data_IF_443756337774
#
_entry.id   IF_443756337774
#
_cell.length_a   1.000
_cell.length_b   1.000
_cell.length_c   1.000
_cell.angle_alpha   90.00
_cell.angle_beta   90.00
_cell.angle_gamma   90.00
#
_symmetry.space_group_name_H-M   'P 1'
#
loop_
_entity.id
_entity.type
_entity.pdbx_description
1 polymer ?
#
# COMPACT_ATOMS: atom_id res chain seq x y z
N UNK A 1 -48.26 -7.00 74.83
CA UNK A 1 -47.16 -5.96 73.89
C UNK A 1 -45.71 -6.06 74.15
N UNK A 2 -44.55 -5.96 73.30
CA UNK A 2 -43.75 -6.53 72.45
C UNK A 2 -42.77 -6.85 72.45
N UNK A 3 -41.95 -6.80 73.68
CA UNK A 3 -40.73 -6.93 73.71
C UNK A 3 -39.62 -8.66 73.84
N UNK A 4 -40.31 -9.40 74.01
CA UNK A 4 -39.80 -10.71 74.28
C UNK A 4 -39.26 -11.35 72.77
N UNK A 5 -39.55 -10.72 71.58
CA UNK A 5 -39.25 -11.22 70.37
C UNK A 5 -38.23 -10.71 69.89
N UNK A 6 -37.46 -9.52 70.60
CA UNK A 6 -36.74 -8.54 70.01
C UNK A 6 -35.17 -9.44 69.97
N UNK A 7 -35.35 -9.91 71.63
CA UNK A 7 -34.10 -10.53 71.91
C UNK A 7 -33.30 -12.00 71.26
N UNK A 8 -34.30 -12.06 70.83
CA UNK A 8 -33.61 -13.59 69.59
C UNK A 8 -33.30 -13.10 68.33
N UNK A 9 -33.70 -12.31 68.08
CA UNK A 9 -33.02 -11.84 67.06
C UNK A 9 -31.63 -10.91 66.82
N UNK A 10 -31.41 -11.01 68.49
CA UNK A 10 -29.68 -10.46 68.46
C UNK A 10 -28.92 -11.50 68.92
N UNK A 11 -29.37 -12.55 69.23
CA UNK A 11 -28.88 -13.78 69.55
C UNK A 11 -28.29 -15.05 67.95
N UNK A 12 -28.37 -14.34 67.17
CA UNK A 12 -28.00 -14.85 65.76
C UNK A 12 -26.26 -14.04 65.54
N UNK A 13 -26.08 -13.01 66.11
CA UNK A 13 -25.04 -12.41 66.49
C UNK A 13 -23.92 -13.12 66.67
N UNK A 14 -23.36 -14.36 65.43
CA UNK A 14 -22.52 -15.21 65.56
C UNK A 14 -21.23 -14.59 64.96
N UNK A 15 -20.29 -13.44 65.82
CA UNK A 15 -19.22 -12.79 65.48
C UNK A 15 -18.24 -13.67 64.82
N UNK A 16 -17.78 -13.80 63.69
CA UNK A 16 -16.61 -14.48 63.11
C UNK A 16 -15.16 -14.90 63.87
N UNK A 17 -14.97 -15.87 64.26
CA UNK A 17 -14.37 -16.39 64.78
C UNK A 17 -13.16 -16.81 64.12
N UNK A 18 -11.84 -15.96 64.77
CA UNK A 18 -10.51 -15.48 64.41
C UNK A 18 -9.52 -16.89 62.98
N UNK A 19 -10.32 -18.31 63.42
CA UNK A 19 -10.33 -19.18 62.44
C UNK A 19 -10.78 -18.88 61.11
N UNK A 20 -11.83 -18.91 61.26
CA UNK A 20 -12.99 -18.48 59.79
C UNK A 20 -12.45 -17.21 59.33
N UNK A 21 -12.31 -16.21 59.78
CA UNK A 21 -11.42 -15.19 59.21
C UNK A 21 -10.38 -15.19 58.24
N UNK A 22 -9.38 -16.09 59.11
CA UNK A 22 -8.67 -16.57 58.51
C UNK A 22 -8.32 -17.62 57.32
N UNK A 23 -9.38 -19.02 57.25
CA UNK A 23 -9.76 -19.45 56.57
C UNK A 23 -10.53 -18.69 55.54
N UNK A 24 -10.98 -17.46 55.46
CA UNK A 24 -11.80 -17.03 53.82
C UNK A 24 -10.64 -16.10 53.31
N UNK A 25 -9.60 -15.18 54.32
CA UNK A 25 -8.84 -15.05 53.32
C UNK A 25 -7.92 -15.79 52.95
N UNK A 26 -7.36 -16.65 53.14
CA UNK A 26 -6.96 -17.72 52.77
C UNK A 26 -7.11 -18.13 51.28
N UNK A 27 -8.57 -18.43 51.01
CA UNK A 27 -9.33 -19.15 50.30
C UNK A 27 -9.55 -17.86 49.02
N UNK A 28 -9.70 -16.64 49.65
CA UNK A 28 -9.85 -15.31 48.85
C UNK A 28 -8.19 -15.02 48.23
N UNK A 29 -7.50 -15.11 48.70
CA UNK A 29 -5.82 -15.12 48.48
C UNK A 29 -5.88 -16.11 47.43
N UNK A 30 -6.33 -17.50 47.43
CA UNK A 30 -6.09 -18.46 46.30
C UNK A 30 -6.88 -18.05 44.82
N UNK A 31 -8.18 -17.45 45.11
CA UNK A 31 -8.87 -17.22 43.88
C UNK A 31 -8.75 -15.94 43.02
N UNK A 32 -7.72 -14.86 43.79
CA UNK A 32 -7.30 -13.91 43.40
C UNK A 32 -5.50 -13.98 42.82
N UNK A 33 -5.17 -14.81 43.54
CA UNK A 33 -3.94 -15.63 42.60
C UNK A 33 -4.63 -16.28 41.44
N UNK A 34 -5.48 -17.13 41.53
CA UNK A 34 -5.87 -17.69 39.73
C UNK A 34 -6.26 -16.71 39.28
N UNK A 35 -7.48 -15.54 39.27
CA UNK A 35 -7.60 -14.70 38.47
C UNK A 35 -6.45 -13.64 38.37
N UNK A 36 -5.90 -13.54 38.65
CA UNK A 36 -4.37 -12.68 38.45
C UNK A 36 -3.57 -13.51 37.56
N UNK A 37 -3.31 -14.61 37.56
CA UNK A 37 -2.16 -15.63 36.77
C UNK A 37 -3.38 -15.57 35.34
N UNK A 38 -4.74 -15.62 35.25
CA UNK A 38 -5.24 -15.37 34.37
C UNK A 38 -5.31 -14.04 33.53
N UNK A 39 -5.75 -13.08 34.08
CA UNK A 39 -5.22 -11.72 33.63
C UNK A 39 -3.95 -11.31 33.02
N UNK A 40 -2.97 -11.74 34.15
CA UNK A 40 -1.27 -11.64 33.28
C UNK A 40 -1.59 -12.16 31.54
N UNK A 41 -1.20 -13.61 31.99
CA UNK A 41 -1.46 -14.37 30.41
C UNK A 41 -2.48 -14.06 29.83
N UNK A 42 -4.05 -13.39 29.54
CA UNK A 42 -4.63 -12.62 28.77
C UNK A 42 -4.24 -11.57 28.13
N UNK A 43 -3.18 -10.59 29.30
CA UNK A 43 -2.61 -9.31 28.49
C UNK A 43 -1.55 -9.54 27.46
N UNK A 44 -0.87 -10.78 28.21
CA UNK A 44 -0.04 -11.20 27.60
C UNK A 44 -0.18 -11.69 25.83
N UNK A 45 -1.44 -12.58 25.94
CA UNK A 45 -1.75 -12.63 24.48
C UNK A 45 -2.74 -11.98 23.52
N UNK A 46 -2.97 -10.69 24.06
CA UNK A 46 -3.39 -9.81 23.84
C UNK A 46 -2.67 -9.05 22.29
N UNK A 47 -1.69 -8.84 23.36
CA UNK A 47 0.39 -8.16 23.10
C UNK A 47 0.40 -9.08 21.45
N UNK A 48 0.66 -9.97 22.29
CA UNK A 48 0.81 -10.55 20.83
C UNK A 48 0.41 -10.56 20.11
N UNK A 49 -1.51 -10.95 20.34
CA UNK A 49 -2.26 -10.70 18.65
C UNK A 49 -2.16 -9.45 18.34
N UNK A 50 -1.81 -8.44 19.06
CA UNK A 50 -2.05 -7.23 18.17
C UNK A 50 -0.49 -6.95 17.44
N UNK A 51 0.76 -7.57 18.40
CA UNK A 51 1.74 -7.31 16.57
C UNK A 51 1.86 -8.60 15.89
N UNK A 52 1.50 -8.87 16.20
CA UNK A 52 0.93 -10.40 14.71
C UNK A 52 -0.16 -9.85 13.49
N UNK A 53 -1.19 -8.89 14.23
CA UNK A 53 -1.91 -8.49 13.47
C UNK A 53 -0.97 -7.16 12.37
N UNK A 54 -0.35 -6.65 13.42
CA UNK A 54 0.24 -5.22 12.64
C UNK A 54 1.14 -5.57 11.81
N UNK A 55 2.07 -7.00 11.81
CA UNK A 55 3.08 -7.27 11.33
C UNK A 55 2.50 -7.92 9.87
N UNK A 56 1.16 -8.56 10.19
CA UNK A 56 0.53 -9.02 8.98
C UNK A 56 -0.06 -7.96 8.16
N UNK A 57 -0.41 -7.21 8.39
CA UNK A 57 -1.23 -5.83 7.62
C UNK A 57 0.28 -5.15 6.77
N UNK A 58 1.23 -5.03 7.80
CA UNK A 58 2.36 -4.22 7.07
C UNK A 58 3.22 -5.29 6.16
N UNK A 59 3.28 -6.64 6.17
CA UNK A 59 3.28 -7.02 5.04
C UNK A 59 2.50 -7.24 4.10
N UNK A 60 1.45 -7.22 4.22
CA UNK A 60 0.36 -7.37 2.57
C UNK A 60 0.46 -5.52 1.97
N UNK A 61 0.99 -4.59 3.03
CA UNK A 61 1.23 -3.54 2.56
C UNK A 61 2.68 -4.12 1.25
N UNK A 62 2.85 -4.30 2.06
CA UNK A 62 4.70 -4.47 1.16
C UNK A 62 4.65 -5.30 0.08
N UNK A 63 4.16 -6.24 -0.16
CA UNK A 63 4.05 -7.10 -0.91
C UNK A 63 3.10 -6.32 -2.35
N UNK A 64 1.94 -5.31 -1.60
CA UNK A 64 1.77 -4.60 -2.93
C UNK A 64 2.68 -3.64 -3.26
N UNK A 65 3.65 -2.89 -2.53
CA UNK A 65 4.27 -2.28 -3.15
C UNK A 65 5.41 -2.99 -4.05
N UNK A 66 5.87 -4.20 -3.53
CA UNK A 66 7.10 -5.04 -4.33
C UNK A 66 6.64 -5.63 -5.34
N UNK A 67 4.71 -6.12 -6.07
CA UNK A 67 4.32 -5.96 -6.91
C UNK A 67 4.87 -5.02 -8.47
N UNK A 68 4.65 -3.96 -7.65
CA UNK A 68 4.35 -2.72 -8.56
C UNK A 68 6.03 -2.20 -8.93
N UNK A 69 6.74 -2.09 -7.80
CA UNK A 69 8.20 -2.13 -8.06
C UNK A 69 8.92 -3.22 -8.84
N UNK A 70 8.51 -4.27 -9.11
CA UNK A 70 9.00 -5.53 -10.12
C UNK A 70 8.63 -4.83 -11.58
N UNK A 71 7.75 -4.20 -11.85
CA UNK A 71 7.42 -3.36 -13.30
C UNK A 71 8.42 -2.67 -12.93
N UNK A 72 9.18 -1.88 -12.48
CA UNK A 72 10.03 -0.28 -12.41
C UNK A 72 11.01 -0.79 -13.70
N UNK A 73 10.87 0.03 -14.39
CA UNK A 73 11.42 0.50 -15.74
C UNK A 73 10.51 -0.20 -16.96
N UNK A 74 9.63 -0.35 -16.65
CA UNK A 74 8.52 -1.06 -17.79
C UNK A 74 7.99 0.24 -18.39
N UNK A 75 8.03 -0.45 -19.90
CA UNK A 75 7.90 0.48 -21.10
C UNK A 75 8.75 2.07 -20.78
N UNK A 76 9.60 1.79 -20.29
CA UNK A 76 10.80 2.94 -19.82
C UNK A 76 12.26 2.60 -20.64
N UNK A 77 12.84 3.77 -21.06
CA UNK A 77 14.17 3.62 -22.02
C UNK A 77 15.15 2.62 -21.24
N UNK A 78 15.75 1.75 -21.09
CA UNK A 78 16.36 1.12 -20.86
C UNK A 78 17.79 2.09 -20.53
N UNK A 79 18.31 3.10 -21.04
CA UNK A 79 19.79 3.71 -20.80
C UNK A 79 18.65 5.01 -20.03
N UNK A 80 17.37 5.16 -19.19
CA UNK A 80 17.86 6.13 -18.20
C UNK A 80 17.29 5.48 -16.82
N UNK A 81 17.51 6.44 -15.83
CA UNK A 81 17.54 5.85 -14.34
C UNK A 81 15.95 5.67 -14.07
N UNK A 82 15.76 4.03 -13.92
CA UNK A 82 14.24 4.11 -13.49
C UNK A 82 13.59 4.19 -12.21
N UNK A 83 14.74 4.06 -10.91
CA UNK A 83 14.12 4.59 -9.56
C UNK A 83 14.72 6.08 -9.42
N UNK A 84 13.79 7.01 -9.44
CA UNK A 84 14.28 8.60 -9.25
C UNK A 84 14.81 8.87 -7.87
N UNK A 85 13.92 8.68 -6.70
CA UNK A 85 14.29 8.08 -5.40
C UNK A 85 14.08 6.87 -4.55
N UNK A 86 14.46 7.02 -3.41
CA UNK A 86 14.44 5.72 -2.65
C UNK A 86 14.67 6.98 -0.92
N UNK A 87 13.62 6.31 -0.17
CA UNK A 87 13.88 6.90 1.23
C UNK A 87 13.11 5.89 2.16
N UNK A 88 13.37 5.71 3.63
CA UNK A 88 12.33 4.65 4.24
C UNK A 88 11.01 5.38 4.06
N UNK A 89 10.48 6.26 3.63
CA UNK A 89 9.32 6.24 3.63
C UNK A 89 8.49 6.76 2.51
N UNK A 90 8.88 6.54 1.42
CA UNK A 90 8.62 7.09 -0.26
C UNK A 90 9.55 6.26 -1.05
N UNK A 91 9.30 5.89 -2.00
CA UNK A 91 10.15 5.21 -3.52
C UNK A 91 9.20 6.10 -4.62
N UNK A 92 9.98 6.33 -5.15
CA UNK A 92 9.56 7.23 -6.70
C UNK A 92 10.31 6.05 -8.14
N UNK A 93 9.39 6.15 -8.46
CA UNK A 93 9.90 5.02 -10.09
C UNK A 93 8.80 5.29 -11.27
N UNK A 94 9.84 5.24 -12.45
CA UNK A 94 9.39 5.04 -13.96
C UNK A 94 8.59 3.41 -14.03
N UNK A 95 6.99 3.62 -14.31
CA UNK A 95 6.49 1.84 -14.66
C UNK A 95 5.52 2.52 -15.57
N UNK A 96 4.91 1.24 -16.40
CA UNK A 96 3.57 1.42 -17.31
C UNK A 96 3.18 0.02 -16.25
N UNK A 97 2.13 0.94 -15.56
CA UNK A 97 1.03 -0.50 -14.52
C UNK A 97 -0.12 -0.83 -15.12
N UNK A 98 -0.43 -0.01 -16.55
CA UNK A 98 -1.86 -0.60 -17.66
C UNK A 98 -1.21 -1.02 -18.76
N UNK A 99 -0.04 -1.43 -18.42
CA UNK A 99 0.59 -2.23 -19.73
C UNK A 99 0.34 -1.57 -21.31
N UNK A 100 -0.20 -0.17 -21.41
CA UNK A 100 0.01 1.08 -22.67
C UNK A 100 0.61 1.06 -23.21
N UNK A 101 2.36 0.27 -23.32
CA UNK A 101 3.28 0.48 -23.75
C UNK A 101 3.05 -0.69 -25.03
N UNK A 102 3.09 -0.01 -26.31
CA UNK A 102 2.86 -1.02 -27.52
C UNK A 102 4.00 -0.80 -28.38
N UNK A 103 4.40 -1.20 -29.95
CA UNK A 103 4.69 -1.40 -31.07
C UNK A 103 4.44 -0.63 -31.96
N UNK A 104 5.23 0.51 -32.84
CA UNK A 104 4.85 0.52 -34.45
C UNK A 104 4.79 -0.57 -34.92
N UNK A 105 3.55 -0.59 -36.24
CA UNK A 105 3.57 -1.58 -36.88
C UNK A 105 4.03 -1.17 -38.24
N UNK A 106 3.62 -0.38 -39.05
CA UNK A 106 4.64 0.03 -40.00
C UNK A 106 5.86 0.65 -39.55
N UNK A 107 6.79 0.73 -40.75
CA UNK A 107 7.70 2.28 -40.71
C UNK A 107 7.44 3.91 -40.43
N UNK A 108 7.43 4.55 -39.75
CA UNK A 108 7.11 6.42 -39.61
C UNK A 108 8.44 6.81 -39.81
N UNK A 109 8.24 7.45 -40.77
CA UNK A 109 9.23 8.48 -41.08
C UNK A 109 9.54 9.99 -40.22
N UNK A 110 10.53 10.10 -40.39
CA UNK A 110 10.72 11.74 -39.54
C UNK A 110 9.23 13.11 -40.39
N UNK A 111 8.96 13.34 -39.35
CA UNK A 111 7.92 14.26 -39.97
C UNK A 111 6.54 13.51 -39.90
N UNK A 112 6.24 12.74 -39.98
CA UNK A 112 5.31 11.65 -39.86
C UNK A 112 4.39 12.43 -38.44
N UNK A 113 3.03 12.68 -38.63
CA UNK A 113 2.37 12.99 -37.56
C UNK A 113 1.15 11.77 -36.68
N UNK A 114 0.97 10.30 -38.15
CA UNK A 114 0.33 9.64 -37.44
C UNK A 114 1.12 8.49 -37.56
N UNK A 115 1.05 7.70 -35.79
CA UNK A 115 2.14 6.46 -35.59
C UNK A 115 0.96 5.42 -35.90
N UNK A 116 1.18 4.16 -36.77
CA UNK A 116 0.77 3.24 -36.70
C UNK A 116 1.53 2.41 -35.68
N UNK A 117 0.37 1.73 -34.88
CA UNK A 117 0.73 0.75 -33.47
C UNK A 117 -0.33 -0.36 -33.44
N UNK A 118 -0.06 -0.83 -32.40
CA UNK A 118 -0.46 -2.39 -32.59
C UNK A 118 -1.36 -2.29 -31.52
N UNK A 119 -1.55 -1.37 -30.74
CA UNK A 119 -2.51 -0.93 -29.75
C UNK A 119 -2.57 0.91 -29.10
N UNK A 120 -3.32 1.44 -29.75
CA UNK A 120 -3.23 2.96 -28.57
C UNK A 120 -4.39 3.14 -27.57
N UNK A 121 -4.58 2.16 -27.26
CA UNK A 121 -5.21 2.30 -26.18
C UNK A 121 -4.73 2.69 -24.99
N UNK A 122 -5.28 3.04 -23.78
CA UNK A 122 -4.37 4.06 -22.62
C UNK A 122 -3.40 5.21 -22.86
N UNK A 123 -3.42 4.95 -24.72
CA UNK A 123 -3.12 6.83 -24.69
C UNK A 123 -4.00 8.29 -24.91
N UNK A 124 -3.87 9.01 -24.23
CA UNK A 124 -4.56 10.05 -24.67
C UNK A 124 -3.84 11.34 -24.90
N UNK A 125 -4.81 12.47 -24.76
CA UNK A 125 -3.68 13.73 -25.70
C UNK A 125 -3.29 14.13 -24.33
N UNK A 126 -1.51 14.68 -24.67
CA UNK A 126 -1.06 15.53 -23.68
C UNK A 126 -0.17 14.80 -23.06
N UNK A 127 -0.44 12.87 -23.27
CA UNK A 127 0.58 11.89 -22.68
C UNK A 127 1.99 12.31 -23.44
N UNK A 128 3.03 12.27 -22.81
CA UNK A 128 4.35 12.23 -22.93
C UNK A 128 5.09 10.62 -23.33
N UNK A 129 5.56 9.90 -24.66
CA UNK A 129 5.28 8.91 -24.47
C UNK A 129 7.12 8.96 -25.31
N UNK A 130 7.66 7.68 -25.09
CA UNK A 130 8.85 7.05 -25.40
C UNK A 130 9.26 6.33 -26.95
N UNK A 131 9.70 6.99 -27.71
CA UNK A 131 9.99 6.17 -29.23
C UNK A 131 10.92 5.39 -28.49
N UNK A 132 11.49 4.16 -28.29
CA UNK A 132 12.48 3.48 -27.90
C UNK A 132 12.99 2.73 -29.25
N UNK A 133 14.54 3.00 -29.55
CA UNK A 133 14.79 1.77 -30.73
C UNK A 133 16.10 1.46 -30.06
N UNK A 134 16.08 0.67 -29.60
CA UNK A 134 17.45 -0.46 -28.91
C UNK A 134 17.86 0.68 -27.80
N UNK A 135 19.72 1.44 -28.03
CA UNK A 135 20.11 2.17 -26.92
C UNK A 135 19.39 3.70 -27.18
N UNK A 136 18.63 4.17 -28.28
CA UNK A 136 18.30 5.44 -28.49
C UNK A 136 16.45 5.47 -28.23
N UNK A 137 16.27 6.85 -28.06
CA UNK A 137 14.71 7.14 -27.57
C UNK A 137 14.74 8.34 -27.75
N UNK A 138 13.29 8.94 -28.03
CA UNK A 138 12.90 10.06 -28.48
C UNK A 138 11.78 10.50 -27.33
N UNK A 139 11.38 11.45 -27.03
CA UNK A 139 10.09 11.65 -26.44
C UNK A 139 9.17 12.93 -27.32
N UNK A 140 8.06 12.22 -27.39
CA UNK A 140 6.77 13.05 -28.40
C UNK A 140 5.80 13.23 -27.36
N UNK A 141 5.04 14.35 -27.67
CA UNK A 141 3.36 14.56 -27.03
C UNK A 141 2.21 13.74 -28.02
N UNK A 142 1.51 13.13 -27.06
CA UNK A 142 0.08 12.83 -28.01
C UNK A 142 -0.85 13.51 -28.15
N UNK A 143 -1.22 14.15 -29.46
CA UNK A 143 -2.07 15.22 -29.63
C UNK A 143 -3.91 14.19 -29.73
N UNK A 144 -3.66 13.04 -29.88
CA UNK A 144 -4.96 12.00 -30.21
C UNK A 144 -4.13 10.46 -30.20
N UNK A 145 -5.46 9.56 -29.70
CA UNK A 145 -4.95 8.59 -29.93
C UNK A 145 -6.70 7.57 -30.29
N UNK A 146 -6.17 6.62 -31.01
CA UNK A 146 -7.51 5.55 -31.73
C UNK A 146 -6.87 4.01 -31.41
N UNK A 147 -7.85 3.06 -31.27
CA UNK A 147 -7.18 1.85 -31.43
C UNK A 147 -5.91 1.27 -31.75
N UNK A 148 -5.60 1.83 -32.76
CA UNK A 148 -4.44 1.12 -33.84
C UNK A 148 -3.64 2.45 -33.85
N UNK A 149 -4.00 3.74 -33.40
CA UNK A 149 -2.93 5.12 -34.39
C UNK A 149 -2.93 5.79 -32.77
N UNK A 150 -1.92 6.77 -33.28
CA UNK A 150 -1.20 7.59 -32.42
C UNK A 150 -1.07 9.25 -33.12
N UNK A 151 -1.61 10.00 -33.05
CA UNK A 151 -1.33 11.70 -33.61
C UNK A 151 -0.31 12.05 -32.53
N UNK A 152 0.69 12.71 -32.96
CA UNK A 152 0.99 13.60 -32.72
C UNK A 152 1.55 14.85 -32.97
N UNK A 153 1.86 15.99 -32.75
CA UNK A 153 2.08 17.13 -33.11
C UNK A 153 2.88 17.26 -34.38
N UNK A 154 2.45 18.63 -35.10
CA UNK A 154 3.86 18.88 -35.72
C UNK A 154 4.93 19.36 -35.26
N UNK A 155 6.47 19.00 -35.12
CA UNK A 155 6.83 18.75 -36.06
C UNK A 155 6.80 17.06 -36.78
N UNK A 156 5.99 16.47 -35.96
CA UNK A 156 5.96 14.80 -36.54
C UNK A 156 6.80 14.03 -35.00
N UNK A 157 7.24 13.18 -36.01
CA UNK A 157 8.36 12.06 -34.93
C UNK A 157 9.84 12.92 -35.50
N UNK A 158 10.68 12.57 -34.67
CA UNK A 158 11.88 13.24 -35.34
C UNK A 158 12.83 12.68 -35.53
N UNK A 159 12.53 11.50 -35.88
CA UNK A 159 13.79 10.54 -36.74
C UNK A 159 12.83 9.46 -37.47
N UNK A 160 13.11 9.27 -38.64
CA UNK A 160 12.42 7.96 -39.03
C UNK A 160 12.69 6.27 -38.40
N UNK A 161 11.57 5.84 -37.72
CA UNK A 161 11.62 4.38 -37.23
C UNK A 161 11.25 3.46 -37.75
N UNK A 162 11.90 2.21 -37.86
CA UNK A 162 11.15 0.81 -38.35
C UNK A 162 9.98 0.71 -37.57
N UNK A 163 9.42 -0.67 -38.20
CA UNK A 163 8.31 -0.88 -37.81
C UNK A 163 9.16 -1.61 -36.49
N UNK A 164 8.24 -2.65 -35.60
CA UNK A 164 8.43 -3.22 -34.07
C UNK A 164 8.88 -2.44 -33.15
N UNK A 165 9.45 -1.17 -33.53
CA UNK A 165 9.95 0.05 -32.79
C UNK A 165 9.23 0.10 -30.99
N UNK A 166 9.03 0.22 -29.71
CA UNK A 166 8.43 -0.16 -28.94
C UNK A 166 8.13 1.63 -28.74
N UNK A 167 6.60 1.87 -28.42
CA UNK A 167 6.42 3.22 -27.86
C UNK A 167 6.01 2.69 -26.53
N UNK A 168 6.67 3.82 -25.13
CA UNK A 168 6.62 3.69 -24.08
C UNK A 168 5.27 4.58 -23.45
N UNK A 169 4.75 3.94 -23.05
CA UNK A 169 4.39 5.46 -21.83
C UNK A 169 3.55 5.41 -20.60
N UNK A 170 5.63 5.31 -20.00
CA UNK A 170 5.21 5.17 -18.47
C UNK A 170 4.97 5.77 -17.71
N UNK A 171 4.55 6.29 -16.68
CA UNK A 171 3.90 7.48 -15.55
C UNK A 171 5.12 6.81 -14.18
N UNK A 172 5.20 8.33 -14.19
CA UNK A 172 5.92 8.57 -12.54
C UNK A 172 4.88 7.86 -11.38
N UNK A 173 5.40 6.70 -10.73
CA UNK A 173 4.76 5.64 -9.49
C UNK A 173 5.68 6.33 -8.53
N UNK A 174 4.63 6.87 -7.49
CA UNK A 174 5.28 7.34 -5.78
C UNK A 174 4.86 6.94 -4.80
N UNK A 175 5.09 5.93 -3.89
CA UNK A 175 4.88 5.61 -2.86
C UNK A 175 5.10 6.61 -1.77
N UNK A 176 4.38 6.79 -0.96
CA UNK A 176 4.37 7.47 0.35
C UNK A 176 4.22 7.15 1.73
N UNK A 177 4.70 6.55 2.76
CA UNK A 177 3.88 6.11 4.32
C UNK A 177 3.99 7.69 4.77
N UNK A 178 2.61 7.93 5.53
CA UNK A 178 2.53 8.97 6.19
C UNK A 178 3.80 9.26 7.28
N UNK A 179 4.20 8.29 7.99
CA UNK A 179 4.67 7.86 9.47
C UNK A 179 4.12 7.90 10.30
N UNK A 180 2.47 7.36 10.55
CA UNK A 180 1.40 7.30 11.14
C UNK A 180 0.77 5.99 10.86
N UNK A 181 -0.06 5.81 10.07
CA UNK A 181 -0.63 4.44 9.93
C UNK A 181 -1.13 4.57 7.99
N UNK A 182 -1.23 5.46 7.32
CA UNK A 182 -1.50 5.14 5.70
C UNK A 182 -0.01 5.01 5.42
N UNK A 183 -0.33 4.33 3.73
CA UNK A 183 0.42 4.37 3.05
C UNK A 183 -0.72 4.92 1.70
N UNK A 184 -0.06 5.70 1.10
CA UNK A 184 -0.57 6.77 0.24
C UNK A 184 0.03 6.37 -1.24
N UNK A 185 -0.61 6.36 -2.33
CA UNK A 185 0.17 5.90 -3.64
C UNK A 185 -0.68 6.91 -4.73
N UNK A 186 0.66 7.62 -5.42
CA UNK A 186 0.34 8.35 -6.62
C UNK A 186 0.79 7.88 -7.87
N UNK A 187 -0.22 6.99 -8.69
CA UNK A 187 0.13 6.73 -9.94
C UNK A 187 0.24 7.39 -11.49
N UNK A 188 0.57 8.94 -11.56
CA UNK A 188 1.19 9.66 -12.12
C UNK A 188 -0.14 9.77 -13.05
N UNK A 189 -1.47 9.81 -12.75
CA UNK A 189 -2.75 10.27 -13.17
C UNK A 189 -3.39 11.49 -13.01
N UNK A 190 -2.58 12.36 -12.57
CA UNK A 190 -3.01 13.88 -12.20
C UNK A 190 -3.82 13.80 -11.13
N UNK A 191 -4.39 13.16 -10.34
CA UNK A 191 -5.07 12.54 -8.70
C UNK A 191 -4.08 12.83 -7.75
N UNK A 192 -2.91 12.84 -7.91
CA UNK A 192 -1.73 13.27 -6.74
C UNK A 192 -1.93 11.57 -5.25
N UNK A 193 -1.65 11.81 -4.70
CA UNK A 193 -1.29 10.29 -3.56
C UNK A 193 -2.81 10.63 -3.18
N UNK A 194 -3.30 9.12 -3.32
CA UNK A 194 -4.37 8.27 -2.95
C UNK A 194 -4.14 7.50 -1.60
N UNK A 195 -5.21 7.19 -0.43
CA UNK A 195 -4.90 6.56 0.04
C UNK A 195 -4.81 4.72 -0.36
N UNK A 196 -3.92 4.34 -0.26
CA UNK A 196 -3.65 2.68 -0.79
C UNK A 196 -4.09 1.70 0.16
N UNK A 197 -3.53 2.04 1.70
CA UNK A 197 -3.87 1.06 2.90
C UNK A 197 -3.58 1.64 3.75
N UNK A 198 -4.23 1.55 4.90
CA UNK A 198 -4.46 2.22 6.49
C UNK A 198 -4.25 0.88 7.60
N UNK A 199 -4.03 1.05 8.92
CA UNK A 199 -3.38 0.81 9.67
C UNK A 199 -1.97 0.16 9.57
N UNK A 200 -1.18 0.54 8.75
CA UNK A 200 0.21 0.25 8.06
C UNK A 200 1.29 1.38 9.19
N UNK A 201 1.78 0.23 10.04
CA UNK A 201 2.18 1.25 11.83
C UNK A 201 4.00 0.30 11.27
N UNK A 202 5.08 1.51 10.91
CA UNK A 202 6.40 0.81 11.38
C UNK A 202 6.75 0.26 9.88
N UNK A 203 6.45 0.90 9.05
CA UNK A 203 6.59 0.84 7.55
C UNK A 203 8.08 1.06 7.59
N UNK A 204 8.52 0.56 6.60
CA UNK A 204 10.39 1.05 6.05
C UNK A 204 9.97 0.28 4.80
N UNK A 205 10.11 1.34 3.48
CA UNK A 205 10.53 0.97 2.41
C UNK A 205 12.42 0.46 1.68
#
# INVERSE_FOLDING_TARGET
MSWRRAARAVRDGRGFSLPELLVSCGVLGLVMAGVAGVLATGRQVSVEGDNRAQAQQTARAAMMVEEELRLAGYGFPAAQQKILAASPTGITFWADLINASTRITANANAGDTILNVASGTGFAAGDVIYLMNSDQFWTVSVSSASSTTIVVPNPGIPVALPEGVQVGRPKQIRYLWDGINTLLKDAGTGLGFQPLATGVTGFQL
#
